data_IF_038242573475
#
_entry.id   IF_038242573475
#
_cell.length_a   1.000
_cell.length_b   1.000
_cell.length_c   1.000
_cell.angle_alpha   90.00
_cell.angle_beta   90.00
_cell.angle_gamma   90.00
#
_symmetry.space_group_name_H-M   'P 1'
#
loop_
_entity.id
_entity.type
_entity.pdbx_description
1 polymer ?
#
# COMPACT_ATOMS: atom_id res chain seq x y z
N UNK A 1 -14.39 -1.70 38.53
CA UNK A 1 -13.99 -2.42 40.09
C UNK A 1 -13.61 -3.75 39.70
N UNK A 2 -11.92 -4.06 40.15
CA UNK A 2 -11.16 -5.23 39.96
C UNK A 2 -11.93 -6.32 40.98
N UNK A 3 -12.47 -6.01 41.72
CA UNK A 3 -13.08 -6.87 43.06
C UNK A 3 -14.20 -6.44 43.97
N UNK A 4 -15.43 -7.44 44.45
CA UNK A 4 -16.20 -7.05 45.03
C UNK A 4 -15.98 -7.50 46.71
N UNK A 5 -16.36 -6.80 47.79
CA UNK A 5 -16.50 -7.91 49.11
C UNK A 5 -17.83 -8.31 49.19
N UNK A 6 -18.36 -8.84 50.14
CA UNK A 6 -19.33 -8.56 50.75
C UNK A 6 -18.99 -9.64 52.46
N UNK A 7 -19.98 -9.59 53.31
CA UNK A 7 -20.22 -9.79 54.52
C UNK A 7 -21.36 -10.72 54.60
N UNK A 8 -21.67 -12.22 54.78
CA UNK A 8 -22.53 -12.96 54.85
C UNK A 8 -22.54 -13.26 56.64
N UNK A 9 -23.90 -13.10 57.04
CA UNK A 9 -24.26 -13.24 58.57
C UNK A 9 -25.50 -14.18 58.45
N UNK A 10 -25.80 -15.09 59.19
CA UNK A 10 -26.86 -16.21 59.61
C UNK A 10 -27.44 -15.79 60.44
N UNK A 11 -28.77 -15.63 60.34
CA UNK A 11 -29.92 -15.23 61.79
C UNK A 11 -30.69 -16.45 62.17
N UNK A 12 -30.63 -16.75 63.55
CA UNK A 12 -31.48 -17.61 63.47
C UNK A 12 -32.99 -17.66 63.85
N UNK A 13 -34.09 -18.67 64.36
CA UNK A 13 -35.25 -18.51 64.55
C UNK A 13 -35.71 -17.02 65.66
N UNK A 14 -34.56 -17.46 66.29
CA UNK A 14 -34.47 -16.31 67.85
C UNK A 14 -34.10 -15.34 67.44
N UNK A 15 -33.25 -14.86 66.35
CA UNK A 15 -32.70 -13.58 66.33
C UNK A 15 -31.52 -13.69 66.37
N UNK A 16 -30.58 -14.76 66.75
CA UNK A 16 -29.01 -14.72 67.10
C UNK A 16 -28.62 -14.63 65.65
N UNK A 17 -27.71 -13.85 65.49
CA UNK A 17 -26.36 -13.92 64.16
C UNK A 17 -25.02 -14.67 64.52
N UNK A 18 -25.10 -15.17 63.27
CA UNK A 18 -23.38 -15.72 63.39
C UNK A 18 -22.68 -14.78 62.95
N UNK A 19 -21.34 -15.11 63.59
CA UNK A 19 -20.06 -14.38 63.23
C UNK A 19 -19.76 -14.19 61.67
N UNK A 20 -19.61 -12.29 61.39
CA UNK A 20 -19.96 -12.17 59.80
C UNK A 20 -19.06 -12.97 58.93
N UNK A 21 -19.09 -13.67 57.79
CA UNK A 21 -18.39 -14.55 56.78
C UNK A 21 -18.08 -13.25 55.91
N UNK A 22 -16.71 -12.91 55.76
CA UNK A 22 -16.46 -11.95 54.77
C UNK A 22 -16.04 -13.02 53.45
N UNK A 23 -16.42 -13.05 52.54
CA UNK A 23 -16.15 -13.21 50.98
C UNK A 23 -15.41 -12.23 50.21
N UNK A 24 -14.65 -12.26 49.32
CA UNK A 24 -13.99 -10.76 48.11
C UNK A 24 -13.98 -12.10 46.73
N UNK A 25 -15.00 -11.88 45.86
CA UNK A 25 -14.90 -12.57 44.42
C UNK A 25 -14.18 -11.06 43.85
N UNK A 26 -12.72 -11.47 42.72
CA UNK A 26 -12.51 -11.20 42.19
C UNK A 26 -12.63 -10.80 40.58
N UNK A 27 -13.23 -9.90 39.83
CA UNK A 27 -13.39 -9.40 38.36
C UNK A 27 -11.93 -9.71 37.83
N UNK A 28 -11.62 -10.96 36.49
CA UNK A 28 -10.82 -11.24 35.78
C UNK A 28 -10.76 -9.99 34.71
N UNK A 29 -9.94 -9.22 34.44
CA UNK A 29 -10.35 -8.40 33.05
C UNK A 29 -10.04 -9.96 32.25
N UNK A 30 -10.85 -9.14 30.58
CA UNK A 30 -10.75 -9.97 29.30
C UNK A 30 -10.32 -8.82 28.46
N UNK A 31 -9.34 -9.93 27.48
CA UNK A 31 -9.44 -8.39 26.28
C UNK A 31 -10.77 -8.62 25.26
N UNK A 32 -11.38 -7.04 25.19
CA UNK A 32 -12.32 -7.28 24.47
C UNK A 32 -12.17 -6.02 23.67
N UNK A 33 -10.94 -5.49 23.30
CA UNK A 33 -10.40 -4.43 22.77
C UNK A 33 -10.15 -4.71 21.68
N UNK A 34 -10.44 -4.27 20.94
CA UNK A 34 -9.62 -4.51 19.04
C UNK A 34 -8.37 -3.50 18.83
N UNK A 35 -7.14 -4.36 17.94
CA UNK A 35 -6.52 -3.88 18.26
C UNK A 35 -6.72 -2.23 16.99
N UNK A 36 -5.38 -1.15 16.67
CA UNK A 36 -5.74 0.24 16.02
C UNK A 36 -4.57 0.08 14.83
N UNK A 37 -5.14 0.24 13.54
CA UNK A 37 -4.13 0.50 12.90
C UNK A 37 -3.59 1.14 12.30
N UNK A 38 -1.92 1.61 12.76
CA UNK A 38 -1.12 2.73 13.12
C UNK A 38 -0.32 3.16 11.66
N UNK A 39 -0.23 2.31 10.87
CA UNK A 39 0.51 2.51 9.79
C UNK A 39 -0.58 3.40 8.77
N UNK A 40 0.12 4.42 7.92
CA UNK A 40 -0.55 5.33 7.34
C UNK A 40 -1.29 4.55 5.32
N UNK A 41 -2.42 5.42 5.37
CA UNK A 41 -3.47 4.99 4.32
C UNK A 41 -3.18 5.25 2.76
N UNK A 42 -1.60 5.88 2.55
CA UNK A 42 -0.83 5.54 1.80
C UNK A 42 0.18 4.73 1.67
N UNK A 43 0.49 3.95 0.34
CA UNK A 43 1.57 3.29 0.30
C UNK A 43 2.68 4.62 -0.70
N UNK A 44 3.90 4.01 -0.60
CA UNK A 44 5.04 4.66 -1.30
C UNK A 44 4.90 4.25 -3.04
N UNK A 45 4.91 5.46 -3.25
CA UNK A 45 4.58 4.91 -4.94
C UNK A 45 5.96 4.22 -5.83
N UNK A 46 5.87 3.44 -6.16
CA UNK A 46 6.73 2.46 -7.18
C UNK A 46 6.49 2.66 -8.48
N UNK A 47 7.86 3.10 -9.45
CA UNK A 47 7.88 2.75 -10.87
C UNK A 47 7.65 1.92 -11.44
N UNK A 48 6.63 1.78 -12.32
CA UNK A 48 6.36 0.50 -13.34
C UNK A 48 7.24 -0.35 -14.03
N UNK A 49 7.58 -1.38 -14.43
CA UNK A 49 8.52 -2.17 -14.80
C UNK A 49 9.86 -2.42 -13.73
N UNK A 50 9.37 -2.08 -12.40
CA UNK A 50 10.28 -2.48 -11.23
C UNK A 50 10.30 -4.01 -10.80
N UNK A 51 9.30 -4.80 -11.46
CA UNK A 51 9.32 -5.97 -10.88
C UNK A 51 8.48 -7.00 -9.80
N UNK A 52 8.64 -8.21 -9.83
CA UNK A 52 7.79 -8.93 -9.12
C UNK A 52 7.86 -9.08 -7.35
N UNK A 53 6.92 -8.96 -6.90
CA UNK A 53 7.11 -9.53 -5.40
C UNK A 53 8.35 -8.39 -4.69
N UNK A 54 7.76 -7.22 -5.00
CA UNK A 54 7.68 -5.82 -4.00
C UNK A 54 7.05 -5.80 -2.49
N UNK A 55 7.92 -5.62 -1.65
CA UNK A 55 7.07 -5.28 -0.35
C UNK A 55 6.81 -3.69 -0.82
N UNK A 56 5.41 -3.15 -0.87
CA UNK A 56 5.39 -1.75 -1.28
C UNK A 56 4.79 -1.10 -0.28
N UNK A 57 4.26 -2.32 1.22
CA UNK A 57 3.59 -1.59 2.17
C UNK A 57 3.71 -2.28 3.30
N UNK A 58 3.86 -1.62 4.32
CA UNK A 58 4.02 -2.40 5.98
C UNK A 58 2.81 -2.23 6.77
N UNK A 59 2.17 -3.09 7.27
CA UNK A 59 1.03 -2.50 8.40
C UNK A 59 1.60 -2.87 9.61
N UNK A 60 1.28 -1.85 10.33
CA UNK A 60 1.08 -1.86 11.54
C UNK A 60 0.10 -1.64 12.65
N UNK A 61 0.06 -1.97 14.10
CA UNK A 61 -0.95 -1.92 14.76
C UNK A 61 -0.61 -1.77 15.95
N UNK A 62 -1.22 -1.13 16.98
CA UNK A 62 -1.38 -0.81 18.80
C UNK A 62 -2.95 -1.65 18.80
N UNK A 63 -2.09 -2.71 19.90
CA UNK A 63 -3.42 -3.30 20.99
C UNK A 63 -2.74 -2.99 22.82
N UNK A 64 -2.66 -2.03 22.84
CA UNK A 64 -1.95 -1.15 23.89
C UNK A 64 -3.23 -1.20 25.42
N UNK A 65 -4.21 -0.69 24.22
CA UNK A 65 -5.32 -0.14 24.73
C UNK A 65 -6.35 -0.63 26.02
N UNK A 66 -6.11 -2.16 26.56
CA UNK A 66 -6.93 -2.91 27.11
C UNK A 66 -5.90 -3.86 28.17
N UNK A 67 -5.61 -5.15 27.33
CA UNK A 67 -4.17 -6.41 28.04
C UNK A 67 -4.18 -6.74 26.34
N UNK A 68 -2.39 -6.16 26.71
CA UNK A 68 -2.17 -6.84 25.17
C UNK A 68 -2.20 -8.67 25.34
N UNK A 69 -2.87 -8.81 24.22
CA UNK A 69 -2.99 -10.19 24.19
C UNK A 69 -2.06 -11.48 23.23
N UNK A 70 -0.51 -10.89 22.98
CA UNK A 70 0.09 -11.60 22.04
C UNK A 70 0.32 -10.32 21.25
N UNK A 71 0.91 -11.60 20.07
CA UNK A 71 1.01 -10.95 18.51
C UNK A 71 -0.31 -11.19 17.74
N UNK A 72 -0.19 -9.45 17.12
CA UNK A 72 -0.99 -9.53 16.03
C UNK A 72 -1.01 -10.59 15.03
N UNK A 73 -2.10 -10.54 14.23
CA UNK A 73 -2.22 -11.57 12.81
C UNK A 73 -2.91 -10.27 11.75
N UNK A 74 -2.24 -10.01 10.59
CA UNK A 74 -2.49 -8.87 9.53
C UNK A 74 -2.88 -9.88 8.90
N UNK A 75 -3.98 -9.05 7.95
CA UNK A 75 -4.40 -9.85 6.65
C UNK A 75 -5.31 -8.30 5.62
N UNK A 76 -5.33 -8.92 4.71
CA UNK A 76 -6.25 -8.36 3.78
C UNK A 76 -7.40 -8.20 3.68
N UNK A 77 -8.53 -6.90 3.81
CA UNK A 77 -9.59 -7.23 3.34
C UNK A 77 -10.32 -7.79 2.59
N UNK A 78 -11.63 -8.29 2.47
CA UNK A 78 -12.51 -8.47 1.14
C UNK A 78 -12.56 -6.81 0.10
N UNK A 79 -12.02 -7.16 -0.97
CA UNK A 79 -12.17 -6.19 -2.05
C UNK A 79 -10.51 -5.64 -2.08
N UNK A 80 -9.72 -6.42 -1.16
CA UNK A 80 -8.58 -6.20 -1.63
C UNK A 80 -8.17 -5.94 -2.98
N UNK A 81 -7.24 -5.44 -3.75
CA UNK A 81 -6.66 -6.09 -5.43
C UNK A 81 -6.09 -7.53 -5.27
N UNK A 82 -6.40 -8.52 -5.88
CA UNK A 82 -5.76 -9.44 -5.82
C UNK A 82 -4.46 -9.64 -6.06
N UNK A 83 -4.02 -9.01 -6.99
CA UNK A 83 -2.19 -9.01 -6.97
C UNK A 83 -1.72 -8.59 -5.96
N UNK A 84 -1.99 -8.43 -4.72
CA UNK A 84 -1.64 -8.24 -3.42
C UNK A 84 -1.76 -9.20 -2.57
N UNK A 85 -0.36 -9.50 -1.88
CA UNK A 85 -0.82 -10.23 -0.77
C UNK A 85 0.04 -9.82 0.37
N UNK A 86 -0.29 -10.28 1.81
CA UNK A 86 0.32 -9.94 2.84
C UNK A 86 1.00 -10.84 3.73
N UNK A 87 2.01 -10.84 4.89
CA UNK A 87 2.61 -11.84 5.43
C UNK A 87 1.70 -11.01 6.31
N UNK A 88 1.12 -12.62 7.14
CA UNK A 88 0.30 -11.93 8.38
C UNK A 88 0.45 -12.01 9.43
N UNK A 89 2.41 -12.52 9.60
CA UNK A 89 3.21 -11.90 10.70
C UNK A 89 3.78 -10.48 10.48
N UNK A 90 4.56 -10.41 9.57
CA UNK A 90 4.91 -8.79 9.52
C UNK A 90 4.53 -7.91 9.22
N UNK A 91 2.97 -7.92 8.71
CA UNK A 91 2.79 -7.18 8.11
C UNK A 91 2.72 -6.51 6.56
N UNK A 92 3.91 -7.18 6.27
CA UNK A 92 4.06 -7.07 5.14
C UNK A 92 3.49 -7.35 3.57
N UNK A 93 2.97 -6.13 3.01
CA UNK A 93 2.40 -6.23 1.76
C UNK A 93 3.27 -6.23 0.64
N UNK A 94 2.81 -7.32 -0.05
CA UNK A 94 3.58 -7.54 -1.29
C UNK A 94 3.01 -7.80 -2.69
N UNK A 95 3.16 -6.86 -3.87
CA UNK A 95 2.59 -6.79 -5.15
C UNK A 95 3.60 -7.94 -6.13
N UNK A 96 2.58 -8.86 -6.14
CA UNK A 96 2.85 -9.82 -6.94
C UNK A 96 3.00 -10.23 -8.56
N UNK A 97 2.77 -9.10 -8.88
CA UNK A 97 2.95 -8.80 -10.78
C UNK A 97 3.84 -7.63 -10.79
N UNK A 98 4.63 -7.72 -12.05
CA UNK A 98 5.19 -6.51 -12.01
C UNK A 98 4.77 -5.31 -12.73
N UNK A 99 4.43 -4.10 -12.08
CA UNK A 99 3.85 -3.18 -12.05
C UNK A 99 3.64 -2.52 -13.73
N UNK A 100 2.71 -2.19 -14.82
CA UNK A 100 2.77 -1.66 -16.19
C UNK A 100 1.60 -0.94 -15.68
N UNK A 101 1.89 0.59 -16.04
CA UNK A 101 1.18 2.00 -15.38
C UNK A 101 0.17 2.19 -16.76
N UNK A 102 -0.14 1.27 -17.66
CA UNK A 102 -0.69 1.16 -18.90
C UNK A 102 -1.63 0.43 -18.54
N UNK A 103 -1.78 -0.46 -18.14
CA UNK A 103 -3.01 -1.54 -17.60
C UNK A 103 -3.50 -0.76 -16.30
N UNK A 104 -2.54 -0.70 -15.13
CA UNK A 104 -2.94 -0.27 -13.85
C UNK A 104 -2.03 0.74 -13.39
N UNK A 105 -2.81 2.03 -13.21
CA UNK A 105 -1.99 2.82 -12.56
C UNK A 105 -2.22 3.02 -10.85
N UNK A 106 -3.30 2.22 -10.51
CA UNK A 106 -3.11 2.53 -8.80
C UNK A 106 -3.98 1.31 -7.85
N UNK A 107 -3.52 0.89 -6.78
CA UNK A 107 -3.76 -0.71 -6.77
C UNK A 107 -4.34 0.03 -5.21
N UNK A 108 -5.72 -1.03 -5.01
CA UNK A 108 -6.23 -0.44 -3.47
C UNK A 108 -6.66 -1.75 -2.97
N UNK A 109 -6.12 -1.71 -1.37
CA UNK A 109 -6.49 -2.90 -0.32
C UNK A 109 -6.68 -2.27 1.09
N UNK A 110 -7.23 -3.16 1.80
CA UNK A 110 -7.22 -2.52 2.97
C UNK A 110 -7.18 -3.86 4.00
N UNK A 111 -5.91 -3.51 5.24
CA UNK A 111 -5.90 -4.11 5.98
C UNK A 111 -6.37 -4.14 7.29
N UNK A 112 -6.53 -5.23 8.10
CA UNK A 112 -6.98 -5.44 9.00
C UNK A 112 -5.81 -6.09 10.21
N UNK A 113 -5.81 -6.08 11.57
CA UNK A 113 -5.37 -6.60 12.43
C UNK A 113 -6.02 -7.60 13.70
N UNK A 114 -5.64 -8.44 13.61
CA UNK A 114 -6.40 -9.17 14.69
C UNK A 114 -5.78 -9.97 16.10
N UNK A 115 -5.94 -9.63 16.89
CA UNK A 115 -5.24 -9.89 18.11
C UNK A 115 -5.73 -11.35 18.89
N UNK A 116 -5.18 -11.94 19.79
CA UNK A 116 -5.12 -13.40 20.20
C UNK A 116 -6.52 -13.82 20.78
N UNK A 117 -7.61 -12.64 21.35
CA UNK A 117 -8.60 -12.79 21.74
C UNK A 117 -9.58 -13.01 20.77
N UNK A 118 -9.40 -12.43 19.49
CA UNK A 118 -10.19 -12.46 18.26
C UNK A 118 -10.83 -11.60 17.92
N UNK A 119 -10.56 -10.13 18.70
CA UNK A 119 -10.69 -9.20 18.25
C UNK A 119 -10.14 -8.31 16.70
N UNK A 120 -11.31 -8.22 16.22
CA UNK A 120 -10.30 -7.42 14.79
C UNK A 120 -10.68 -5.95 14.36
N UNK A 121 -9.81 -5.07 14.24
CA UNK A 121 -9.72 -3.92 13.74
C UNK A 121 -10.28 -3.63 12.52
N UNK A 122 -10.35 -2.29 12.80
CA UNK A 122 -11.06 -1.67 11.85
C UNK A 122 -10.35 -1.67 10.57
N UNK A 123 -11.04 -1.53 9.70
CA UNK A 123 -10.35 -1.95 8.16
C UNK A 123 -9.63 -0.44 7.63
N UNK A 124 -8.48 -0.61 7.49
CA UNK A 124 -7.83 0.62 7.15
C UNK A 124 -7.15 0.22 5.44
N UNK A 125 -7.93 1.36 5.05
CA UNK A 125 -8.15 1.41 3.53
C UNK A 125 -6.74 2.05 3.14
N UNK A 126 -5.82 1.35 1.86
CA UNK A 126 -4.32 2.35 1.59
C UNK A 126 -4.42 1.99 0.02
N UNK A 127 -3.86 2.97 -0.95
CA UNK A 127 -3.38 3.08 -2.05
C UNK A 127 -2.09 2.78 -2.25
N UNK A 128 -2.11 2.37 -3.65
CA UNK A 128 -0.76 2.15 -3.84
C UNK A 128 -0.50 3.15 -5.46
N UNK A 129 0.17 3.80 -5.89
CA UNK A 129 0.22 4.64 -6.78
C UNK A 129 1.36 4.03 -7.73
N UNK A 130 1.15 3.93 -8.75
CA UNK A 130 2.51 3.46 -10.35
C UNK A 130 2.66 4.45 -10.85
N UNK A 131 3.74 4.94 -10.85
CA UNK A 131 4.99 6.27 -11.32
C UNK A 131 4.83 5.56 -12.85
N UNK A 132 4.52 6.40 -14.12
CA UNK A 132 4.94 6.10 -15.68
C UNK A 132 6.42 6.52 -15.35
N UNK A 133 6.93 5.46 -16.63
CA UNK A 133 7.96 5.45 -17.19
C UNK A 133 7.94 5.78 -19.10
N UNK A 134 8.30 6.75 -19.44
CA UNK A 134 8.37 6.33 -20.72
C UNK A 134 9.37 5.44 -21.52
N UNK A 135 8.30 4.20 -21.96
CA UNK A 135 8.99 3.07 -22.62
C UNK A 135 8.58 2.96 -24.06
N UNK A 136 7.84 3.84 -24.65
CA UNK A 136 7.93 4.29 -26.06
C UNK A 136 8.61 5.01 -26.91
N UNK A 137 9.31 4.85 -28.08
CA UNK A 137 10.39 5.35 -28.35
C UNK A 137 9.47 6.67 -29.60
N UNK A 138 10.18 7.67 -29.86
CA UNK A 138 9.43 8.83 -30.35
C UNK A 138 9.71 7.97 -31.99
N UNK A 139 8.62 8.81 -32.84
CA UNK A 139 8.37 8.38 -34.26
C UNK A 139 8.65 9.54 -35.21
N UNK A 140 9.80 9.70 -36.03
CA UNK A 140 9.94 10.69 -37.01
C UNK A 140 9.08 10.56 -38.19
N UNK A 141 8.36 11.79 -38.18
CA UNK A 141 7.08 12.06 -38.84
C UNK A 141 7.29 12.46 -39.87
N UNK A 142 8.24 13.23 -39.94
CA UNK A 142 8.93 14.05 -41.28
C UNK A 142 9.02 13.02 -42.55
N UNK A 143 9.06 13.48 -44.05
CA UNK A 143 9.38 12.91 -45.10
C UNK A 143 10.57 11.96 -45.27
N UNK A 144 10.65 11.10 -45.57
CA UNK A 144 11.75 10.51 -46.12
C UNK A 144 12.66 10.73 -47.25
N UNK A 145 12.31 12.20 -47.77
CA UNK A 145 12.84 12.40 -49.17
C UNK A 145 12.81 13.99 -48.71
N UNK A 146 14.36 14.62 -49.38
CA UNK A 146 14.61 15.74 -49.66
C UNK A 146 15.38 16.65 -51.06
N UNK A 147 14.96 17.51 -51.61
CA UNK A 147 15.55 17.84 -52.82
C UNK A 147 15.95 19.15 -52.90
N UNK A 148 17.16 19.58 -53.31
CA UNK A 148 18.05 20.61 -53.74
C UNK A 148 18.79 20.76 -55.11
N UNK A 149 18.37 21.87 -55.41
CA UNK A 149 18.49 22.64 -56.99
C UNK A 149 20.39 22.55 -56.85
N UNK A 150 20.72 22.54 -57.78
CA UNK A 150 22.66 22.83 -58.24
C UNK A 150 22.45 24.29 -58.05
N UNK A 151 23.68 24.38 -57.76
CA UNK A 151 24.30 25.76 -57.78
C UNK A 151 23.54 26.98 -56.77
N UNK A 152 22.38 26.08 -56.22
CA UNK A 152 22.08 27.19 -54.97
C UNK A 152 22.28 27.84 -53.78
N UNK A 153 23.22 27.59 -53.55
CA UNK A 153 24.01 28.22 -52.51
C UNK A 153 24.74 27.45 -51.19
N UNK A 154 25.68 27.92 -49.87
CA UNK A 154 26.04 27.07 -48.94
C UNK A 154 24.91 27.59 -48.00
N UNK A 155 24.89 27.09 -46.93
CA UNK A 155 23.86 27.27 -45.10
C UNK A 155 22.59 26.97 -45.88
N UNK A 156 21.75 26.13 -46.62
CA UNK A 156 20.85 26.08 -47.02
C UNK A 156 19.73 25.06 -46.05
N UNK A 157 18.91 25.15 -45.60
CA UNK A 157 17.95 23.99 -44.62
C UNK A 157 17.21 23.09 -45.93
N UNK A 158 18.39 22.45 -45.76
CA UNK A 158 17.67 20.90 -46.90
C UNK A 158 16.56 19.89 -46.40
N UNK A 159 16.24 19.86 -44.97
CA UNK A 159 15.31 18.98 -44.45
C UNK A 159 15.25 19.71 -42.76
N UNK A 160 13.34 19.61 -42.79
CA UNK A 160 13.18 19.89 -41.29
C UNK A 160 12.55 18.48 -40.54
N UNK A 161 13.50 17.63 -39.83
CA UNK A 161 12.83 16.73 -39.42
C UNK A 161 11.53 17.09 -38.28
N UNK A 162 10.89 15.89 -38.11
CA UNK A 162 9.69 15.95 -37.12
C UNK A 162 9.02 15.10 -36.37
N UNK A 163 8.58 14.70 -35.53
CA UNK A 163 8.24 13.76 -34.77
C UNK A 163 7.02 14.00 -33.73
N UNK A 164 6.59 12.90 -33.65
CA UNK A 164 5.37 12.36 -32.70
C UNK A 164 6.00 11.31 -31.38
N UNK A 165 5.63 11.57 -30.52
CA UNK A 165 6.03 11.46 -29.26
C UNK A 165 5.16 11.07 -28.29
N UNK A 166 3.74 11.48 -28.86
CA UNK A 166 2.50 11.28 -28.19
C UNK A 166 1.89 9.81 -27.80
N UNK A 167 2.88 8.67 -28.03
CA UNK A 167 2.21 7.34 -27.83
C UNK A 167 2.77 6.81 -25.97
N UNK A 168 3.47 7.82 -25.18
CA UNK A 168 3.19 8.05 -24.14
C UNK A 168 4.07 9.33 -23.10
N UNK A 169 4.92 9.10 -22.74
CA UNK A 169 4.95 10.58 -21.96
C UNK A 169 6.17 11.01 -22.99
N UNK A 170 5.64 11.96 -22.92
CA UNK A 170 6.81 13.02 -24.44
C UNK A 170 7.42 14.20 -23.33
N UNK A 171 8.30 13.86 -23.26
CA UNK A 171 9.73 14.47 -22.53
C UNK A 171 10.61 14.57 -23.55
N UNK A 172 10.34 15.64 -24.65
CA UNK A 172 11.23 16.27 -25.34
C UNK A 172 12.32 15.43 -26.03
N UNK A 173 12.48 15.85 -27.08
CA UNK A 173 12.92 14.95 -28.59
C UNK A 173 14.39 15.78 -28.98
N UNK A 174 15.54 15.26 -28.66
CA UNK A 174 16.69 15.47 -29.73
C UNK A 174 17.07 14.87 -30.90
N UNK A 175 17.27 15.36 -31.80
CA UNK A 175 17.97 14.86 -33.27
C UNK A 175 19.36 15.07 -33.42
N UNK A 176 20.02 13.64 -34.23
CA UNK A 176 21.05 13.46 -34.47
C UNK A 176 20.97 13.14 -35.95
N UNK A 177 21.82 12.70 -36.53
CA UNK A 177 22.38 12.16 -37.47
C UNK A 177 23.00 10.84 -36.92
N UNK A 178 22.28 9.77 -37.73
CA UNK A 178 22.80 8.46 -37.59
C UNK A 178 24.64 8.13 -38.01
N UNK A 179 24.79 7.49 -37.39
CA UNK A 179 26.39 6.81 -38.05
C UNK A 179 26.06 6.03 -39.51
N UNK A 180 27.43 6.80 -40.58
CA UNK A 180 27.46 7.02 -41.68
C UNK A 180 26.55 7.72 -42.36
N UNK A 181 25.94 8.49 -42.17
CA UNK A 181 25.57 9.72 -42.15
C UNK A 181 26.75 10.47 -43.29
N UNK A 182 26.13 10.89 -44.70
CA UNK A 182 27.63 11.67 -45.52
C UNK A 182 27.85 13.30 -44.92
N UNK A 183 29.10 13.47 -44.42
CA UNK A 183 29.98 14.92 -43.84
C UNK A 183 29.41 15.52 -45.04
N UNK A 184 28.81 16.31 -45.08
CA UNK A 184 28.28 17.52 -45.75
C UNK A 184 29.11 18.95 -45.61
#
# INVERSE_FOLDING_TARGET
QSSYSFTVVATDEAGNESEGLSLSVAVNNVDDTAPVITSADTAVAIDENSGVAQVVYTATADDSLDIESGALVFSLAEGSDSALTIDATTGEVSLNTDPDFEAQSQYSFAVVATDAAGNVSEAQSVTLEINNLDEVAATITSSDSATIDENSGSDQIIYIATVDDSADISDGVTFSLAEGSDAA
#
